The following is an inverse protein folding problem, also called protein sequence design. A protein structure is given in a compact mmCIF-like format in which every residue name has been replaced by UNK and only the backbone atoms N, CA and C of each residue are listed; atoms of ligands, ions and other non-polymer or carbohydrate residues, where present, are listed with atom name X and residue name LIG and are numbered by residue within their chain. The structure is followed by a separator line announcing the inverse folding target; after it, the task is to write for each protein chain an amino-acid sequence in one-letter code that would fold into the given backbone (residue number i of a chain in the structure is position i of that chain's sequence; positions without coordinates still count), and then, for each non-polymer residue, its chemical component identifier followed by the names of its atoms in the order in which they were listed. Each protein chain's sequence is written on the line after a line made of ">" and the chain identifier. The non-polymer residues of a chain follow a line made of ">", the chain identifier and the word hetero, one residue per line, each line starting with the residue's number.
data_IF_871218155071
#
_entry.id   IF_871218155071
#
_cell.length_a   1.000
_cell.length_b   1.000
_cell.length_c   1.000
_cell.angle_alpha   90.00
_cell.angle_beta   90.00
_cell.angle_gamma   90.00
#
_symmetry.space_group_name_H-M   'P 1'
#
loop_
_entity.id
_entity.type
_entity.pdbx_description
1 polymer ?
#
# COMPACT_ATOMS: atom_id res chain seq x y z
N UNK A 1 -74.23 -31.86 -27.45
CA UNK A 1 -72.77 -32.07 -27.97
C UNK A 1 -72.24 -30.59 -27.15
N UNK A 2 -71.36 -31.00 -26.39
CA UNK A 2 -70.08 -30.52 -25.65
C UNK A 2 -68.77 -30.32 -26.89
N UNK A 3 -68.22 -29.12 -26.41
CA UNK A 3 -67.03 -28.77 -27.25
C UNK A 3 -66.18 -28.30 -26.05
N UNK A 4 -65.09 -29.23 -25.95
CA UNK A 4 -64.10 -29.22 -25.13
C UNK A 4 -62.24 -28.46 -25.81
N UNK A 5 -62.84 -27.18 -25.03
CA UNK A 5 -61.60 -25.85 -25.91
C UNK A 5 -60.47 -26.91 -24.69
N UNK A 6 -59.20 -27.39 -25.71
CA UNK A 6 -58.42 -27.52 -25.64
C UNK A 6 -57.12 -25.91 -25.06
N UNK A 7 -56.87 -25.83 -23.89
CA UNK A 7 -55.76 -24.96 -23.79
C UNK A 7 -54.17 -25.07 -23.99
N UNK A 8 -53.89 -24.83 -24.63
CA UNK A 8 -52.20 -25.28 -25.29
C UNK A 8 -51.55 -23.91 -24.48
N UNK A 9 -50.95 -24.75 -23.29
CA UNK A 9 -49.90 -23.91 -22.57
C UNK A 9 -48.49 -23.70 -23.32
N UNK A 10 -47.82 -22.54 -23.75
CA UNK A 10 -46.79 -22.29 -24.45
C UNK A 10 -45.89 -22.05 -23.74
N UNK A 11 -44.69 -22.40 -22.96
CA UNK A 11 -43.78 -22.35 -21.94
C UNK A 11 -42.74 -21.61 -22.67
N UNK A 12 -43.30 -20.59 -22.36
CA UNK A 12 -41.87 -19.29 -22.91
C UNK A 12 -40.40 -19.49 -21.94
N UNK A 13 -39.17 -20.56 -22.73
CA UNK A 13 -38.28 -20.61 -21.68
C UNK A 13 -36.98 -19.16 -21.95
N UNK A 14 -37.08 -18.41 -21.00
CA UNK A 14 -36.14 -17.62 -20.79
C UNK A 14 -35.14 -17.66 -20.82
N UNK A 15 -33.98 -18.19 -21.81
CA UNK A 15 -32.66 -18.30 -22.14
C UNK A 15 -32.29 -17.41 -21.26
N UNK A 16 -31.47 -17.35 -20.50
CA UNK A 16 -30.88 -15.91 -19.67
C UNK A 16 -29.79 -16.46 -20.67
N UNK A 17 -29.96 -14.58 -21.48
CA UNK A 17 -28.64 -14.48 -22.01
C UNK A 17 -27.86 -13.76 -21.11
N UNK A 18 -26.21 -14.46 -20.94
CA UNK A 18 -25.45 -13.92 -20.22
C UNK A 18 -25.03 -12.36 -21.01
N UNK A 19 -25.17 -11.68 -19.73
CA UNK A 19 -25.09 -9.89 -20.45
C UNK A 19 -23.64 -9.72 -20.89
N UNK A 20 -23.81 -9.65 -22.01
CA UNK A 20 -22.25 -9.81 -23.00
C UNK A 20 -21.84 -8.10 -22.63
N UNK A 21 -20.67 -8.12 -21.67
CA UNK A 21 -20.35 -6.86 -21.33
C UNK A 21 -20.07 -6.17 -23.03
N UNK A 22 -20.66 -5.05 -22.51
CA UNK A 22 -20.91 -4.03 -23.91
C UNK A 22 -19.65 -3.39 -23.65
N UNK A 23 -19.31 -3.54 -24.76
CA UNK A 23 -17.91 -2.58 -25.44
C UNK A 23 -17.98 -1.26 -24.99
N UNK A 24 -17.31 -0.76 -23.65
CA UNK A 24 -17.31 0.16 -22.66
C UNK A 24 -16.21 1.13 -23.28
N UNK A 25 -16.19 2.43 -23.10
CA UNK A 25 -15.22 3.28 -23.44
C UNK A 25 -13.73 2.11 -23.30
N UNK A 26 -12.51 2.61 -23.93
CA UNK A 26 -11.38 1.90 -23.65
C UNK A 26 -10.13 2.97 -24.01
N UNK A 27 -9.15 3.15 -23.23
CA UNK A 27 -8.06 3.92 -24.06
C UNK A 27 -6.82 2.63 -24.34
N UNK A 28 -6.24 3.11 -25.01
CA UNK A 28 -5.70 2.35 -26.16
C UNK A 28 -5.39 0.88 -26.09
N UNK A 29 -7.15 0.39 -26.25
CA UNK A 29 -7.49 -1.19 -26.59
C UNK A 29 -7.38 -1.37 -25.14
N UNK A 30 -7.41 -0.83 -24.16
CA UNK A 30 -7.40 -1.36 -22.46
C UNK A 30 -9.00 -0.87 -21.87
N UNK A 31 -9.91 -2.09 -21.50
CA UNK A 31 -11.42 -1.24 -21.35
C UNK A 31 -11.56 -0.53 -20.09
N UNK A 32 -12.09 0.45 -20.01
CA UNK A 32 -12.78 1.29 -18.85
C UNK A 32 -13.55 0.15 -17.88
N UNK A 33 -13.57 0.38 -17.08
CA UNK A 33 -14.22 -0.67 -15.77
C UNK A 33 -15.09 0.57 -14.95
N UNK A 34 -16.28 0.35 -13.99
CA UNK A 34 -16.56 1.73 -12.99
C UNK A 34 -16.83 0.41 -11.55
N UNK A 35 -16.37 -0.68 -12.02
CA UNK A 35 -16.62 -1.82 -11.02
C UNK A 35 -15.77 -2.82 -11.28
N UNK A 36 -15.06 -3.76 -10.22
CA UNK A 36 -14.45 -4.78 -10.35
C UNK A 36 -15.00 -5.96 -9.83
N UNK A 37 -15.76 -6.79 -10.15
CA UNK A 37 -15.84 -8.58 -9.89
C UNK A 37 -15.05 -9.16 -10.15
N UNK A 38 -13.54 -9.41 -9.23
CA UNK A 38 -12.58 -10.35 -9.88
C UNK A 38 -13.22 -11.76 -9.72
N UNK A 39 -14.26 -12.20 -8.84
CA UNK A 39 -14.81 -13.60 -9.24
C UNK A 39 -15.65 -13.75 -10.60
N UNK A 40 -16.46 -13.05 -11.21
CA UNK A 40 -16.96 -12.94 -12.28
C UNK A 40 -16.05 -13.28 -13.41
N UNK A 41 -14.23 -12.68 -13.60
CA UNK A 41 -13.55 -12.66 -14.18
C UNK A 41 -13.39 -14.23 -14.88
N UNK A 42 -13.20 -15.03 -16.32
CA UNK A 42 -12.35 -16.19 -16.46
C UNK A 42 -11.42 -16.70 -15.68
N UNK A 43 -11.10 -17.92 -14.87
CA UNK A 43 -10.07 -18.21 -15.17
C UNK A 43 -8.85 -18.27 -15.79
N UNK A 44 -7.63 -18.56 -15.31
CA UNK A 44 -6.49 -18.62 -15.92
C UNK A 44 -6.35 -17.90 -16.69
N UNK A 45 -6.06 -16.17 -16.52
CA UNK A 45 -6.14 -15.23 -17.59
C UNK A 45 -5.60 -14.32 -16.49
N UNK A 46 -4.90 -13.32 -17.56
CA UNK A 46 -4.93 -11.98 -16.62
C UNK A 46 -5.11 -11.05 -17.37
N UNK A 47 -6.09 -10.00 -16.66
CA UNK A 47 -6.26 -9.04 -17.16
C UNK A 47 -5.97 -7.36 -16.76
N UNK A 48 -6.50 -6.23 -17.62
CA UNK A 48 -6.22 -5.36 -17.37
C UNK A 48 -6.80 -4.34 -17.76
N UNK A 49 -7.26 -3.52 -16.92
CA UNK A 49 -8.55 -2.36 -16.60
C UNK A 49 -7.81 -0.91 -16.48
N UNK A 50 -8.60 -0.11 -17.12
CA UNK A 50 -8.62 1.57 -15.98
C UNK A 50 -10.08 1.17 -15.65
N UNK A 51 -9.41 2.02 -14.03
CA UNK A 51 -10.91 1.91 -13.31
C UNK A 51 -10.93 3.47 -13.23
N UNK A 52 -12.34 3.83 -13.65
CA UNK A 52 -12.78 5.76 -13.63
C UNK A 52 -13.18 5.08 -11.80
N UNK A 53 -12.43 6.32 -11.49
CA UNK A 53 -12.65 6.68 -10.06
C UNK A 53 -13.78 7.97 -10.04
N UNK A 54 -13.51 8.84 -10.64
CA UNK A 54 -14.66 9.84 -10.50
C UNK A 54 -14.05 10.80 -11.59
N UNK A 55 -14.74 11.87 -12.22
CA UNK A 55 -14.26 12.79 -13.05
C UNK A 55 -13.62 14.13 -12.28
N UNK A 56 -13.23 14.94 -13.58
CA UNK A 56 -12.47 16.38 -13.33
C UNK A 56 -13.30 17.10 -12.97
N UNK A 57 -12.65 18.65 -12.55
CA UNK A 57 -13.17 19.70 -13.13
C UNK A 57 -13.77 20.06 -14.55
N UNK A 58 -13.11 19.48 -15.47
CA UNK A 58 -13.33 19.59 -16.61
C UNK A 58 -14.08 18.78 -17.29
N UNK A 59 -14.93 17.55 -16.54
CA UNK A 59 -15.53 16.21 -16.59
C UNK A 59 -14.64 15.55 -17.44
N UNK A 60 -13.95 15.15 -17.47
CA UNK A 60 -12.52 14.45 -17.62
C UNK A 60 -12.54 13.12 -16.76
N UNK A 61 -12.04 11.75 -17.12
CA UNK A 61 -12.08 10.78 -15.97
C UNK A 61 -10.94 10.62 -15.15
N UNK A 62 -10.95 10.42 -14.06
CA UNK A 62 -10.07 9.78 -13.22
C UNK A 62 -9.95 8.64 -13.44
N UNK A 63 -8.65 8.18 -14.05
CA UNK A 63 -8.72 6.57 -14.16
C UNK A 63 -7.44 6.16 -14.07
N UNK A 64 -7.20 5.23 -13.01
CA UNK A 64 -6.05 3.94 -12.26
C UNK A 64 -6.09 2.89 -13.38
N UNK A 65 -4.88 2.22 -12.94
CA UNK A 65 -4.38 1.22 -13.55
C UNK A 65 -4.77 0.21 -12.61
N UNK A 66 -5.80 -1.10 -13.06
CA UNK A 66 -5.40 -2.18 -12.49
C UNK A 66 -5.29 -3.54 -13.24
N UNK A 67 -4.69 -4.75 -12.59
CA UNK A 67 -4.35 -5.89 -13.08
C UNK A 67 -4.67 -6.89 -12.06
N UNK A 68 -5.31 -7.58 -13.21
CA UNK A 68 -6.09 -8.89 -12.50
C UNK A 68 -5.62 -9.97 -12.54
N UNK A 69 -4.65 -10.96 -11.90
CA UNK A 69 -4.11 -12.70 -12.52
C UNK A 69 -5.06 -13.03 -11.73
N UNK A 70 -6.21 -13.38 -12.59
CA UNK A 70 -6.61 -14.75 -12.39
C UNK A 70 -6.71 -16.32 -12.39
N UNK A 71 -6.20 -17.11 -11.89
CA UNK A 71 -5.80 -18.39 -10.96
C UNK A 71 -6.30 -19.21 -11.98
N UNK A 72 -5.85 -20.49 -12.42
CA UNK A 72 -6.74 -21.23 -12.73
C UNK A 72 -7.44 -22.05 -11.67
N UNK A 73 -7.12 -22.18 -10.69
CA UNK A 73 -7.73 -22.66 -9.40
C UNK A 73 -8.42 -21.91 -8.99
N UNK A 74 -9.50 -22.36 -7.99
CA UNK A 74 -10.21 -21.30 -6.87
C UNK A 74 -9.25 -21.32 -6.03
N UNK A 75 -9.34 -19.66 -5.07
CA UNK A 75 -8.85 -19.88 -4.03
C UNK A 75 -8.42 -17.90 -3.66
N UNK A 76 -8.04 -17.49 -2.51
CA UNK A 76 -7.86 -16.33 -1.90
C UNK A 76 -7.80 -15.56 -3.19
N UNK A 77 -8.16 -14.12 -2.36
CA UNK A 77 -7.82 -12.93 -3.01
C UNK A 77 -6.82 -11.70 -2.18
N UNK A 78 -5.73 -11.72 -3.11
CA UNK A 78 -4.81 -11.13 -2.67
C UNK A 78 -4.59 -9.53 -3.21
N UNK A 79 -4.84 -8.29 -2.07
CA UNK A 79 -4.93 -6.74 -2.69
C UNK A 79 -3.67 -6.81 -2.86
N UNK A 80 -3.30 -5.99 -3.68
CA UNK A 80 -1.63 -5.18 -3.85
C UNK A 80 -2.29 -3.88 -4.04
N UNK A 81 -1.75 -2.72 -3.46
CA UNK A 81 -2.18 -1.27 -3.89
C UNK A 81 -0.27 -0.85 -3.59
N UNK A 82 0.14 0.43 -4.57
CA UNK A 82 0.98 1.71 -4.60
C UNK A 82 0.56 2.50 -4.76
N UNK A 83 1.18 4.10 -4.89
CA UNK A 83 1.13 5.01 -4.86
C UNK A 83 -0.10 5.64 -4.62
N UNK A 84 -0.81 5.46 -3.35
CA UNK A 84 -1.64 6.02 -2.68
C UNK A 84 -1.14 7.37 -2.50
N UNK A 85 0.30 7.74 -2.35
CA UNK A 85 1.17 9.22 -2.10
C UNK A 85 1.53 8.96 -3.41
N UNK A 86 1.87 10.07 -4.23
CA UNK A 86 2.32 10.10 -6.28
C UNK A 86 3.75 10.19 -6.42
N UNK A 87 4.35 10.25 -5.19
CA UNK A 87 5.78 10.12 -5.63
C UNK A 87 6.39 9.01 -4.55
N UNK A 88 5.50 8.10 -4.31
CA UNK A 88 5.92 6.92 -3.45
C UNK A 88 6.30 5.76 -4.53
N UNK A 89 6.88 5.15 -5.60
CA UNK A 89 7.14 4.38 -6.59
C UNK A 89 7.61 3.18 -6.55
N UNK A 90 8.15 2.69 -5.91
CA UNK A 90 9.01 1.57 -5.55
C UNK A 90 8.16 0.75 -5.71
N UNK A 91 6.95 0.68 -5.14
CA UNK A 91 5.88 -0.29 -4.59
C UNK A 91 5.34 -0.60 -6.18
N UNK A 92 5.16 0.28 -6.93
CA UNK A 92 4.61 0.45 -8.93
C UNK A 92 5.47 -0.52 -9.05
N UNK A 93 6.75 -0.50 -9.26
CA UNK A 93 7.53 -1.97 -10.06
C UNK A 93 7.48 -3.17 -9.28
N UNK A 94 7.52 -3.16 -7.58
CA UNK A 94 7.15 -4.42 -7.38
C UNK A 94 5.96 -4.72 -7.58
N UNK A 95 4.54 -4.46 -7.96
CA UNK A 95 3.44 -4.67 -8.37
C UNK A 95 3.82 -5.29 -10.22
N UNK A 96 4.35 -4.46 -10.77
CA UNK A 96 4.51 -4.75 -11.94
C UNK A 96 5.67 -6.06 -12.32
N UNK A 97 6.35 -6.31 -11.74
CA UNK A 97 7.90 -7.21 -11.28
C UNK A 97 7.18 -8.46 -11.24
N UNK A 98 5.85 -8.31 -10.17
CA UNK A 98 5.14 -9.62 -9.45
C UNK A 98 4.15 -10.20 -10.20
N UNK A 99 3.66 -9.45 -11.18
CA UNK A 99 2.16 -9.76 -12.03
C UNK A 99 3.12 -9.87 -12.75
N UNK A 100 3.94 -9.48 -14.10
CA UNK A 100 4.73 -9.76 -14.84
C UNK A 100 5.43 -11.60 -15.01
N UNK A 101 5.62 -12.00 -13.59
CA UNK A 101 6.39 -13.45 -13.37
C UNK A 101 5.25 -14.27 -12.89
N UNK A 102 4.20 -13.84 -12.65
CA UNK A 102 2.75 -15.03 -12.19
C UNK A 102 2.35 -15.57 -13.22
N UNK A 103 2.34 -17.02 -13.36
CA UNK A 103 1.76 -17.94 -14.19
C UNK A 103 0.25 -17.98 -13.63
N UNK A 104 -0.79 -17.44 -14.52
CA UNK A 104 -2.32 -17.85 -14.25
C UNK A 104 -2.63 -19.56 -14.01
N UNK A 105 -2.13 -20.23 -15.13
CA UNK A 105 -2.21 -21.39 -15.23
C UNK A 105 -1.72 -22.56 -13.81
N UNK A 106 -0.83 -21.93 -13.40
CA UNK A 106 -0.46 -22.79 -11.64
C UNK A 106 -0.54 -21.85 -10.34
N UNK A 107 -1.30 -20.71 -10.45
CA UNK A 107 -2.02 -19.74 -9.40
C UNK A 107 -3.28 -20.49 -9.33
N UNK A 108 -3.24 -20.77 -7.88
CA UNK A 108 -4.96 -20.70 -6.94
C UNK A 108 -5.34 -19.06 -6.86
N UNK A 109 -6.60 -19.03 -6.80
CA UNK A 109 -6.96 -17.93 -5.92
C UNK A 109 -6.93 -16.34 -7.43
N UNK A 110 -6.26 -15.54 -6.78
CA UNK A 110 -6.43 -13.80 -7.63
C UNK A 110 -5.70 -12.98 -6.86
N UNK A 111 -4.87 -12.62 -8.32
CA UNK A 111 -4.03 -11.44 -7.32
C UNK A 111 -4.73 -9.92 -8.13
N UNK A 112 -5.51 -9.13 -7.15
CA UNK A 112 -5.67 -7.91 -7.76
C UNK A 112 -4.87 -6.68 -7.30
N UNK A 113 -4.05 -6.19 -8.20
CA UNK A 113 -3.06 -5.42 -7.93
C UNK A 113 -3.22 -3.64 -8.91
N UNK A 114 -3.00 -2.61 -7.96
CA UNK A 114 -3.24 -1.16 -8.24
C UNK A 114 -2.17 -0.79 -7.91
N UNK A 115 -1.38 -0.53 -9.14
CA UNK A 115 -0.13 0.06 -8.96
C UNK A 115 -0.20 1.70 -9.18
N UNK A 116 -1.20 2.20 -8.99
CA UNK A 116 -1.30 3.55 -9.06
C UNK A 116 -2.57 3.98 -8.55
N UNK A 117 -2.51 4.22 -7.07
CA UNK A 117 -4.07 4.83 -6.79
C UNK A 117 -4.23 5.77 -6.45
N UNK A 118 -3.35 6.90 -6.75
CA UNK A 118 -2.96 8.56 -6.45
C UNK A 118 -2.47 9.21 -7.93
N UNK A 119 -2.87 8.49 -9.14
CA UNK A 119 -2.36 9.43 -10.28
C UNK A 119 -2.35 10.57 -11.22
N UNK A 120 -3.14 11.22 -10.05
CA UNK A 120 -3.26 12.91 -9.92
C UNK A 120 -1.90 13.18 -9.07
N UNK A 121 -1.87 12.85 -8.31
CA UNK A 121 -0.17 12.68 -7.34
C UNK A 121 0.79 12.04 -8.17
N UNK A 122 0.66 11.42 -8.97
CA UNK A 122 1.76 10.71 -9.68
C UNK A 122 2.40 11.57 -10.62
N UNK A 123 1.35 12.19 -11.71
CA UNK A 123 1.54 12.85 -12.42
C UNK A 123 2.00 14.22 -12.42
N UNK A 124 1.88 15.08 -10.51
CA UNK A 124 2.53 16.18 -10.20
C UNK A 124 3.70 16.11 -9.75
N UNK A 125 3.68 14.30 -9.34
CA UNK A 125 5.34 14.13 -8.23
C UNK A 125 4.72 14.72 -6.78
N UNK A 126 3.85 14.36 -6.31
CA UNK A 126 3.58 15.19 -4.87
C UNK A 126 3.19 13.89 -4.47
N UNK A 127 3.34 13.43 -2.73
CA UNK A 127 2.20 12.95 -1.79
C UNK A 127 1.26 12.88 -2.19
N UNK A 128 0.60 14.03 -1.94
CA UNK A 128 -0.96 14.64 -1.95
C UNK A 128 -1.63 14.27 -3.46
N UNK A 129 -3.06 13.68 -2.99
CA UNK A 129 -3.92 13.78 -4.06
C UNK A 129 -4.15 15.12 -4.42
N UNK A 130 -4.58 15.91 -4.80
CA UNK A 130 -4.87 17.44 -5.52
C UNK A 130 -4.01 18.36 -4.89
N UNK A 131 -4.02 19.46 -5.22
CA UNK A 131 -4.31 20.52 -4.62
C UNK A 131 -5.17 20.95 -4.25
N UNK A 132 -5.86 20.30 -2.95
CA UNK A 132 -6.89 19.95 -2.29
C UNK A 132 -7.29 21.72 -1.79
N UNK A 133 -8.57 21.85 -0.87
CA UNK A 133 -8.28 22.83 -0.38
C UNK A 133 -7.30 23.12 0.90
N UNK A 134 -6.52 24.19 0.81
CA UNK A 134 -5.50 24.24 1.29
C UNK A 134 -4.46 24.14 0.23
N UNK A 135 -3.20 25.05 1.03
CA UNK A 135 -1.48 24.67 -0.11
C UNK A 135 -1.25 22.97 -0.17
N UNK A 136 -1.32 21.93 0.81
CA UNK A 136 -1.03 20.55 1.09
C UNK A 136 -1.51 19.79 0.53
N UNK A 137 -2.88 19.77 0.19
CA UNK A 137 -3.84 18.93 -1.00
C UNK A 137 -4.41 17.60 0.38
N UNK A 138 -4.85 16.78 -0.47
CA UNK A 138 -5.49 15.31 0.41
C UNK A 138 -4.34 14.79 0.48
N UNK A 139 -4.40 14.03 1.73
CA UNK A 139 -3.84 12.77 2.31
C UNK A 139 -4.69 12.06 1.97
N UNK A 140 -5.08 10.90 0.69
CA UNK A 140 -5.62 9.67 0.56
C UNK A 140 -5.68 8.55 1.54
N UNK A 141 -4.36 8.74 2.04
CA UNK A 141 -4.08 7.62 3.21
C UNK A 141 -4.82 8.09 4.38
N UNK A 142 -5.61 8.71 4.39
CA UNK A 142 -6.33 9.10 5.90
C UNK A 142 -7.65 9.51 5.59
N UNK A 143 -8.29 9.30 4.75
CA UNK A 143 -9.67 9.01 3.97
C UNK A 143 -10.08 8.07 3.93
N UNK A 144 -9.87 6.65 3.62
CA UNK A 144 -10.30 5.30 3.75
C UNK A 144 -11.24 5.04 5.33
N UNK A 145 -12.40 4.89 4.66
CA UNK A 145 -13.44 4.21 3.55
C UNK A 145 -13.77 5.55 3.13
N UNK A 146 -13.33 6.64 3.10
CA UNK A 146 -14.23 7.70 2.08
C UNK A 146 -15.53 7.93 2.95
N UNK A 147 -16.31 9.11 2.40
CA UNK A 147 -17.44 9.33 2.90
C UNK A 147 -18.34 9.41 1.99
N UNK A 148 -19.71 8.78 2.12
CA UNK A 148 -20.98 9.33 1.29
C UNK A 148 -21.38 10.73 1.57
N UNK A 149 -22.00 11.08 0.34
CA UNK A 149 -23.10 12.40 0.51
C UNK A 149 -22.23 13.78 0.23
N UNK A 150 -22.74 15.12 0.69
CA UNK A 150 -21.83 16.40 -0.04
C UNK A 150 -20.36 16.17 0.56
N UNK A 151 -19.76 15.81 0.47
CA UNK A 151 -18.48 15.74 0.74
C UNK A 151 -17.65 16.19 -0.67
N UNK A 152 -16.26 16.61 -0.12
CA UNK A 152 -15.20 16.86 -1.18
C UNK A 152 -15.02 16.10 -1.94
N UNK A 153 -13.94 16.05 -2.98
CA UNK A 153 -14.14 15.25 -4.47
C UNK A 153 -13.17 13.98 -3.70
N UNK A 154 -12.08 14.20 -2.50
CA UNK A 154 -11.05 13.38 -2.17
C UNK A 154 -11.79 12.16 -0.90
N UNK A 155 -13.07 12.48 -0.75
CA UNK A 155 -14.10 11.60 0.07
C UNK A 155 -14.35 11.13 -0.87
N UNK A 156 -15.09 11.58 -1.87
CA UNK A 156 -15.44 10.64 -2.67
C UNK A 156 -14.70 9.74 -3.41
N UNK A 157 -13.55 10.18 -4.05
CA UNK A 157 -12.44 9.48 -4.70
C UNK A 157 -12.03 8.41 -3.99
N UNK A 158 -12.08 8.75 -2.43
CA UNK A 158 -11.55 7.53 -1.58
C UNK A 158 -12.39 6.45 -1.23
N UNK A 159 -13.63 7.15 -1.27
CA UNK A 159 -15.14 6.04 -1.34
C UNK A 159 -15.24 5.10 -2.43
N UNK A 160 -15.09 6.08 -3.19
CA UNK A 160 -15.32 5.04 -4.63
C UNK A 160 -14.65 4.18 -4.94
N UNK A 161 -12.85 4.27 -4.72
CA UNK A 161 -11.74 3.03 -4.62
C UNK A 161 -12.71 2.13 -3.25
N UNK A 162 -12.60 2.08 -2.26
CA UNK A 162 -12.93 1.48 -1.28
C UNK A 162 -14.35 0.67 -1.37
N UNK A 163 -14.82 1.31 -1.86
CA UNK A 163 -16.47 0.47 -2.23
C UNK A 163 -16.68 -0.32 -3.75
N UNK A 164 -15.86 -0.12 -4.69
CA UNK A 164 -15.92 -0.54 -5.99
C UNK A 164 -14.84 -1.28 -6.25
N UNK A 165 -13.81 -1.21 -5.71
CA UNK A 165 -12.61 -1.85 -6.12
C UNK A 165 -11.84 -2.64 -4.95
N UNK A 166 -11.31 -1.62 -4.04
CA UNK A 166 -10.41 -2.39 -2.97
C UNK A 166 -10.98 -3.65 -2.11
N UNK A 167 -12.36 -2.57 -1.09
CA UNK A 167 -12.50 -3.93 0.19
C UNK A 167 -13.30 -4.87 -0.23
N UNK A 168 -14.20 -5.05 -2.10
CA UNK A 168 -15.04 -6.26 -2.42
C UNK A 168 -14.05 -7.72 -2.85
N UNK A 169 -12.65 -6.85 -3.41
CA UNK A 169 -11.82 -7.57 -3.82
C UNK A 169 -10.84 -8.23 -3.06
N UNK A 170 -10.61 -7.92 -1.28
CA UNK A 170 -9.57 -8.12 -1.10
C UNK A 170 -9.74 -9.81 0.50
N UNK A 171 -8.96 -10.66 0.50
CA UNK A 171 -9.50 -11.66 1.72
C UNK A 171 -7.81 -11.32 2.51
N UNK A 172 -6.76 -10.61 1.81
CA UNK A 172 -5.58 -10.05 2.27
C UNK A 172 -5.41 -9.19 1.84
N UNK A 173 -4.43 -8.04 2.41
CA UNK A 173 -3.58 -6.72 1.53
C UNK A 173 -2.61 -5.96 1.89
N UNK A 174 -1.70 -5.82 1.30
CA UNK A 174 -0.79 -5.29 1.24
C UNK A 174 -0.51 -3.86 0.71
N UNK A 175 0.30 -2.95 1.23
CA UNK A 175 -0.02 -1.74 0.42
C UNK A 175 1.01 -1.49 0.92
N UNK A 176 1.78 -0.66 -0.36
CA UNK A 176 3.14 -0.67 -0.76
C UNK A 176 3.69 1.09 -0.91
N UNK A 177 4.08 1.24 0.37
CA UNK A 177 5.07 2.65 0.28
C UNK A 177 6.60 2.98 -0.21
N UNK A 178 6.71 3.93 -0.17
CA UNK A 178 8.43 4.59 0.46
C UNK A 178 8.05 5.75 1.41
N UNK A 179 9.22 6.35 1.85
CA UNK A 179 9.09 7.41 2.35
C UNK A 179 8.56 8.56 0.75
N UNK A 180 8.58 9.80 1.58
CA UNK A 180 8.10 10.69 0.40
C UNK A 180 9.40 11.59 1.32
N UNK A 181 9.41 12.81 -0.09
CA UNK A 181 10.70 13.89 0.02
C UNK A 181 11.22 13.82 1.49
N UNK A 182 12.63 13.98 1.40
CA UNK A 182 13.55 14.48 2.48
C UNK A 182 13.79 13.15 3.54
N UNK A 183 13.60 11.82 3.25
CA UNK A 183 13.81 10.89 4.48
C UNK A 183 14.16 9.88 3.63
N UNK A 184 14.59 8.62 4.21
CA UNK A 184 14.95 7.16 3.26
C UNK A 184 14.22 6.26 4.42
N UNK A 185 14.16 5.32 4.33
CA UNK A 185 13.76 4.32 5.48
C UNK A 185 14.88 2.52 4.87
N UNK A 186 14.48 2.02 5.69
CA UNK A 186 14.79 0.84 5.21
C UNK A 186 13.61 0.01 4.78
N UNK A 187 13.68 -1.32 4.72
CA UNK A 187 12.81 -1.98 4.06
C UNK A 187 11.71 -2.79 5.93
N UNK A 188 10.52 -1.41 6.07
CA UNK A 188 10.04 -2.06 7.39
C UNK A 188 8.15 -2.00 6.92
N UNK A 189 7.71 -2.86 8.15
CA UNK A 189 6.09 -3.22 8.03
C UNK A 189 5.65 -2.72 9.20
N UNK A 190 4.33 -2.05 9.24
CA UNK A 190 3.37 -1.74 10.16
C UNK A 190 2.33 -2.67 9.94
N UNK A 191 2.39 -3.16 11.59
CA UNK A 191 1.47 -4.68 11.98
C UNK A 191 0.23 -4.03 12.92
N UNK A 192 -0.58 -4.43 12.92
CA UNK A 192 -1.48 -3.80 13.97
C UNK A 192 -2.62 -4.96 14.11
N UNK A 193 -2.61 -5.97 13.83
CA UNK A 193 -2.78 -7.11 14.35
C UNK A 193 -2.37 -8.81 14.67
N UNK A 194 -2.23 -9.42 14.46
CA UNK A 194 -1.41 -11.14 14.91
C UNK A 194 -1.21 -11.67 13.48
N UNK A 195 -2.77 -11.41 12.55
CA UNK A 195 -2.65 -11.61 11.68
C UNK A 195 -1.62 -11.00 10.60
N UNK A 196 -2.20 -9.42 10.84
CA UNK A 196 -0.73 -8.73 10.28
C UNK A 196 0.61 -8.93 10.29
N UNK A 197 1.36 -9.04 11.75
CA UNK A 197 2.12 -9.60 12.03
C UNK A 197 2.21 -10.76 11.65
N UNK A 198 1.68 -12.07 10.73
CA UNK A 198 2.32 -12.86 10.29
C UNK A 198 2.64 -13.17 9.37
N UNK A 199 2.06 -11.82 8.42
CA UNK A 199 2.19 -11.24 6.98
C UNK A 199 3.49 -10.61 6.84
N UNK A 200 3.07 -9.84 8.02
CA UNK A 200 4.77 -8.91 8.20
C UNK A 200 5.75 -10.08 8.39
N UNK A 201 5.95 -10.92 9.25
CA UNK A 201 7.37 -12.44 9.48
C UNK A 201 7.46 -13.30 7.87
N UNK A 202 6.53 -13.19 6.96
CA UNK A 202 6.62 -14.06 5.73
C UNK A 202 7.17 -12.61 5.18
N UNK A 203 6.81 -11.24 4.80
CA UNK A 203 7.56 -10.61 4.03
C UNK A 203 8.72 -10.37 4.46
N UNK A 204 9.24 -10.62 5.53
CA UNK A 204 10.79 -10.57 5.99
C UNK A 204 11.57 -8.81 5.78
N UNK A 205 10.72 -7.99 6.47
CA UNK A 205 11.50 -7.04 5.95
C UNK A 205 12.27 -6.86 7.60
N UNK A 206 13.21 -5.58 7.39
CA UNK A 206 14.05 -5.42 8.25
C UNK A 206 13.63 -5.23 9.58
N UNK A 207 12.70 -4.41 9.55
CA UNK A 207 11.97 -4.19 11.00
C UNK A 207 10.35 -4.33 11.14
N UNK A 208 10.09 -5.21 11.78
CA UNK A 208 8.66 -5.31 11.74
C UNK A 208 8.51 -3.85 13.12
N UNK A 209 7.27 -2.96 13.31
CA UNK A 209 6.81 -1.80 13.73
C UNK A 209 5.76 -2.94 14.12
N UNK A 210 5.10 -3.22 15.47
CA UNK A 210 3.90 -3.44 15.83
C UNK A 210 2.87 -1.80 16.28
N UNK A 211 2.01 -1.82 15.67
CA UNK A 211 1.30 -0.65 15.75
C UNK A 211 -0.86 -0.72 15.59
N UNK A 212 -1.01 0.30 16.61
CA UNK A 212 -2.47 0.11 16.33
C UNK A 212 -2.89 0.84 15.31
N UNK A 213 -2.23 1.58 14.35
CA UNK A 213 -2.67 1.91 13.26
C UNK A 213 -3.29 3.43 12.60
N UNK A 214 -3.24 3.99 11.82
CA UNK A 214 -3.59 5.24 12.01
C UNK A 214 -5.23 5.25 11.04
N UNK A 215 -6.34 5.66 11.70
CA UNK A 215 -7.63 6.03 11.10
C UNK A 215 -7.04 6.50 9.92
N UNK A 216 -8.09 5.93 8.75
CA UNK A 216 -8.23 6.14 7.14
C UNK A 216 -7.44 5.64 6.65
N UNK A 217 -6.10 4.74 7.19
CA UNK A 217 -5.08 4.34 6.59
C UNK A 217 -5.75 3.30 5.55
N UNK A 218 -5.46 2.47 4.37
CA UNK A 218 -6.01 1.16 3.80
C UNK A 218 -5.85 0.35 4.40
N UNK A 219 -4.13 -0.12 5.02
CA UNK A 219 -4.08 -1.33 6.09
C UNK A 219 -4.82 -1.10 7.24
N UNK A 220 -5.03 0.01 8.19
CA UNK A 220 -6.03 -0.10 9.34
C UNK A 220 -7.65 -0.24 8.97
N UNK A 221 -8.13 -0.01 8.35
CA UNK A 221 -9.54 0.19 7.62
C UNK A 221 -9.48 -1.08 7.08
N UNK A 222 -8.57 -2.12 6.41
CA UNK A 222 -8.89 -3.22 5.95
C UNK A 222 -9.00 -4.55 7.52
N UNK A 223 -8.02 -3.97 8.24
CA UNK A 223 -7.97 -4.70 9.87
C UNK A 223 -8.84 -4.62 10.48
N UNK A 224 -9.86 -3.63 10.21
CA UNK A 224 -10.83 -3.19 11.16
C UNK A 224 -12.32 -4.08 10.45
N UNK A 225 -12.38 -4.11 8.88
CA UNK A 225 -13.08 -4.86 8.26
C UNK A 225 -13.18 -6.26 8.44
N UNK A 226 -11.95 -6.60 9.11
CA UNK A 226 -11.14 -8.33 9.30
C UNK A 226 -10.52 -8.79 8.29
N UNK A 227 -10.06 -8.12 7.41
CA UNK A 227 -9.07 -8.40 6.18
C UNK A 227 -7.83 -8.00 6.85
N UNK A 228 -7.07 -8.91 6.95
CA UNK A 228 -5.61 -8.90 7.29
C UNK A 228 -4.97 -8.33 6.28
N UNK A 229 -4.53 -7.03 6.53
CA UNK A 229 -3.34 -5.99 6.05
C UNK A 229 -2.47 -5.29 6.58
N UNK A 230 -1.30 -4.86 5.84
CA UNK A 230 -0.08 -4.56 6.16
C UNK A 230 0.17 -3.16 4.98
N UNK A 231 1.26 -2.37 6.14
CA UNK A 231 1.52 -1.20 5.09
C UNK A 231 3.01 -1.67 5.07
N UNK A 232 3.70 -1.84 3.59
CA UNK A 232 5.23 -1.89 3.62
C UNK A 232 5.89 -0.75 2.78
N UNK A 233 6.92 -0.74 3.72
CA UNK A 233 7.42 0.59 3.55
C UNK A 233 8.88 -0.28 2.53
N UNK A 234 9.07 0.67 1.89
CA UNK A 234 10.28 0.18 0.26
C UNK A 234 11.45 1.27 -0.03
N UNK A 235 12.33 1.69 0.99
CA UNK A 235 13.21 2.64 1.00
C UNK A 235 13.03 4.15 0.67
N UNK A 236 13.56 4.46 -0.43
CA UNK A 236 13.28 5.83 -1.13
C UNK A 236 12.67 6.34 -2.01
N UNK A 237 12.11 7.75 -1.49
CA UNK A 237 11.12 8.43 -2.58
C UNK A 237 11.42 7.99 -3.91
N UNK A 238 10.60 8.80 -5.35
CA UNK A 238 10.99 8.62 -6.36
C UNK A 238 12.13 7.97 -7.30
N UNK A 239 11.86 6.99 -6.80
CA UNK A 239 13.10 6.04 -7.59
C UNK A 239 12.36 4.86 -7.58
N UNK A 240 13.03 3.47 -8.15
CA UNK A 240 12.93 2.32 -8.03
C UNK A 240 14.31 2.04 -7.47
N UNK A 241 13.82 1.15 -6.43
CA UNK A 241 15.10 0.54 -5.48
C UNK A 241 14.93 -0.95 -6.24
N UNK A 242 15.70 -1.47 -6.56
CA UNK A 242 15.81 -2.81 -7.25
C UNK A 242 16.13 -4.07 -6.26
N UNK A 243 16.84 -3.49 -5.25
CA UNK A 243 17.01 -4.23 -4.04
C UNK A 243 15.83 -4.62 -3.45
N UNK A 244 15.33 -3.67 -3.21
CA UNK A 244 13.75 -3.68 -2.22
C UNK A 244 12.72 -4.33 -2.86
N UNK A 245 13.00 -3.92 -4.39
CA UNK A 245 11.75 -4.53 -5.40
C UNK A 245 11.94 -5.94 -5.34
N UNK A 246 13.38 -6.45 -5.56
CA UNK A 246 13.33 -8.18 -5.48
C UNK A 246 12.72 -8.74 -3.96
N UNK A 247 13.39 -8.01 -2.72
CA UNK A 247 12.87 -8.62 -1.60
C UNK A 247 11.67 -8.72 -1.24
N UNK A 248 10.94 -7.23 -1.82
CA UNK A 248 9.32 -7.51 -1.46
C UNK A 248 8.81 -8.61 -2.44
N UNK A 249 8.79 -8.61 -3.80
CA UNK A 249 8.23 -9.32 -4.75
C UNK A 249 8.91 -10.92 -3.88
N UNK A 250 10.16 -11.19 -3.53
CA UNK A 250 10.15 -12.75 -2.93
C UNK A 250 9.00 -12.80 -1.41
N UNK A 251 8.97 -11.75 -1.27
CA UNK A 251 8.43 -11.48 0.47
C UNK A 251 6.95 -11.77 0.22
N UNK A 252 5.92 -11.24 -1.30
CA UNK A 252 4.98 -11.12 -0.96
C UNK A 252 4.80 -12.88 -1.79
N UNK A 253 5.74 -13.33 -2.50
CA UNK A 253 5.60 -14.55 -2.97
C UNK A 253 5.42 -15.60 -1.49
N UNK A 254 6.45 -15.27 -0.43
CA UNK A 254 6.25 -16.36 0.51
C UNK A 254 4.51 -16.17 1.24
N UNK A 255 3.92 -14.98 1.35
CA UNK A 255 2.61 -14.62 1.94
C UNK A 255 1.51 -15.58 0.68
N UNK A 256 1.71 -15.49 -0.47
CA UNK A 256 1.00 -15.83 -1.54
C UNK A 256 1.09 -17.72 -1.02
N UNK A 257 2.04 -18.34 -0.98
CA UNK A 257 2.27 -19.65 -0.60
C UNK A 257 1.49 -19.63 0.99
N UNK A 258 1.61 -19.04 1.36
CA UNK A 258 1.43 -19.41 2.99
C UNK A 258 -0.16 -19.33 2.82
N UNK A 259 -0.88 -18.48 1.89
CA UNK A 259 -2.31 -18.30 1.33
C UNK A 259 -2.57 -19.65 0.71
N UNK A 260 -1.76 -20.66 -0.10
CA UNK A 260 -1.88 -21.71 -0.41
C UNK A 260 -2.36 -20.93 -2.70
N UNK A 261 -1.66 -19.86 -2.51
CA UNK A 261 -2.40 -19.80 -4.14
C UNK A 261 -0.87 -19.82 -4.94
N UNK A 262 0.02 -20.21 -4.23
CA UNK A 262 1.51 -20.73 -4.79
C UNK A 262 2.18 -22.30 -3.95
N UNK A 263 2.65 -23.30 -4.71
CA UNK A 263 3.06 -24.17 -4.38
C UNK A 263 4.43 -24.48 -3.80
N UNK A 264 5.50 -22.90 -4.00
CA UNK A 264 6.30 -23.28 -3.74
C UNK A 264 6.62 -21.22 -2.79
N UNK A 265 7.40 -21.77 -1.63
CA UNK A 265 7.94 -20.20 -1.53
C UNK A 265 9.24 -19.98 -1.45
N UNK A 266 9.65 -19.06 -1.95
CA UNK A 266 11.03 -18.15 -2.01
C UNK A 266 11.25 -18.34 -0.49
N UNK A 267 12.85 -19.07 -0.35
CA UNK A 267 13.47 -19.02 1.26
C UNK A 267 13.60 -17.72 1.38
N UNK A 268 13.49 -17.73 3.05
CA UNK A 268 13.86 -16.08 4.08
C UNK A 268 15.11 -16.44 4.58
N UNK A 269 15.59 -14.80 4.11
CA UNK A 269 17.08 -14.67 4.30
C UNK A 269 17.35 -13.91 5.63
N UNK A 270 16.63 -13.58 6.22
CA UNK A 270 16.82 -12.39 7.72
C UNK A 270 15.40 -12.53 8.69
N UNK A 271 16.20 -12.68 10.06
CA UNK A 271 14.92 -12.41 10.81
C UNK A 271 14.81 -10.91 10.77
N UNK A 272 13.57 -10.83 10.96
CA UNK A 272 13.15 -9.09 10.88
C UNK A 272 13.67 -8.83 12.44
N UNK A 273 13.59 -7.28 13.04
CA UNK A 273 13.75 -6.75 14.38
C UNK A 273 12.04 -6.70 14.36
N UNK A 274 12.07 -6.98 15.40
CA UNK A 274 9.97 -6.44 15.78
C UNK A 274 10.13 -5.57 17.34
N UNK A 275 9.94 -4.39 16.85
CA UNK A 275 9.58 -3.34 17.72
C UNK A 275 8.17 -2.58 18.08
N UNK A 276 7.85 -2.34 19.36
CA UNK A 276 6.46 -2.01 19.48
C UNK A 276 6.17 -0.39 19.99
N UNK A 277 7.46 0.26 19.63
CA UNK A 277 7.35 1.82 20.14
C UNK A 277 8.69 2.72 19.06
N UNK A 278 8.15 3.60 18.71
CA UNK A 278 8.83 4.74 17.94
C UNK A 278 9.16 5.54 18.84
N UNK A 279 10.56 6.33 18.20
CA UNK A 279 11.21 7.56 18.96
C UNK A 279 11.45 8.59 17.61
N UNK A 280 11.41 9.90 17.35
CA UNK A 280 11.53 10.90 16.84
C UNK A 280 12.54 11.18 17.47
N UNK A 281 14.05 11.73 17.12
CA UNK A 281 15.31 12.14 17.25
C UNK A 281 15.29 13.24 16.33
N UNK A 282 15.06 14.29 16.91
CA UNK A 282 15.11 15.83 16.23
C UNK A 282 16.36 16.63 16.54
N UNK A 283 16.41 17.86 15.77
CA UNK A 283 17.32 18.68 16.05
C UNK A 283 16.97 19.88 17.29
N UNK A 284 17.71 20.52 17.65
CA UNK A 284 17.35 21.28 18.75
C UNK A 284 17.82 22.80 18.04
N UNK A 285 18.88 22.58 17.53
CA UNK A 285 19.43 23.41 16.68
C UNK A 285 19.26 23.51 14.79
N UNK A 286 18.49 25.01 14.53
CA UNK A 286 18.83 24.50 13.06
C UNK A 286 19.86 24.96 12.24
N UNK A 287 20.32 24.37 11.30
CA UNK A 287 21.53 24.05 10.39
C UNK A 287 21.52 22.94 9.29
N UNK A 288 23.19 22.90 9.00
CA UNK A 288 23.19 21.29 8.09
C UNK A 288 23.67 20.09 9.23
N UNK A 289 22.66 19.37 8.97
CA UNK A 289 22.74 17.84 9.44
C UNK A 289 23.44 17.11 8.77
N UNK A 290 24.23 16.14 9.50
CA UNK A 290 25.29 15.08 9.66
C UNK A 290 24.47 13.76 10.38
N UNK A 291 24.36 13.06 9.54
CA UNK A 291 23.42 11.69 10.22
C UNK A 291 24.62 10.30 10.04
N UNK A 292 25.28 9.72 10.99
CA UNK A 292 26.35 9.91 11.72
C UNK A 292 26.33 7.87 11.54
N UNK A 293 24.98 7.67 11.55
CA UNK A 293 24.34 6.30 11.79
C UNK A 293 23.60 5.99 10.58
N UNK A 294 24.27 4.72 10.28
CA UNK A 294 23.39 4.28 8.77
C UNK A 294 21.85 3.69 8.90
N UNK A 295 21.24 3.37 7.52
CA UNK A 295 19.82 3.00 8.04
C UNK A 295 19.84 1.76 8.14
N UNK A 296 19.09 0.92 9.45
CA UNK A 296 19.11 -0.49 10.10
C UNK A 296 20.40 -0.68 10.88
N UNK A 297 20.91 0.46 11.75
CA UNK A 297 21.76 0.75 12.78
C UNK A 297 21.26 0.42 14.24
N UNK A 298 22.11 -0.51 14.92
CA UNK A 298 21.60 -1.05 15.93
C UNK A 298 22.15 0.12 16.83
N UNK A 299 21.31 0.81 17.56
CA UNK A 299 22.04 2.20 18.82
C UNK A 299 21.53 1.97 20.27
N UNK A 300 22.69 2.43 20.58
CA UNK A 300 22.51 2.17 22.46
C UNK A 300 21.96 3.56 22.57
N UNK A 301 21.02 3.87 24.24
CA UNK A 301 20.42 5.40 24.68
C UNK A 301 22.17 5.58 24.90
N UNK A 302 22.21 7.28 24.48
CA UNK A 302 23.07 8.06 24.78
C UNK A 302 24.19 7.84 23.22
N UNK A 303 23.96 6.99 22.17
CA UNK A 303 24.89 7.22 21.13
C UNK A 303 24.40 8.20 20.47
N UNK A 304 25.64 9.00 19.84
CA UNK A 304 25.81 9.98 19.10
C UNK A 304 25.30 9.87 17.59
N UNK A 305 24.18 10.42 16.99
CA UNK A 305 23.51 9.83 15.72
C UNK A 305 23.49 10.70 14.88
N UNK A 306 23.85 12.06 15.27
CA UNK A 306 24.25 13.27 14.21
C UNK A 306 24.91 14.30 15.28
N UNK A 307 25.23 15.76 14.17
CA UNK A 307 25.90 16.74 14.53
C UNK A 307 24.73 18.22 13.58
N UNK A 308 24.73 19.06 14.22
CA UNK A 308 24.46 20.23 13.02
C UNK A 308 25.93 21.31 13.19
N UNK A 309 25.88 21.27 12.27
CA UNK A 309 26.93 22.77 11.65
C UNK A 309 26.12 23.94 11.27
N UNK A 310 26.34 24.87 11.87
CA UNK A 310 25.89 26.51 11.25
C UNK A 310 26.62 26.59 10.04
N UNK A 311 26.39 27.82 9.51
CA UNK A 311 26.70 28.37 7.80
C UNK A 311 28.01 28.34 7.94
N UNK A 312 28.97 28.29 8.93
CA UNK A 312 30.36 28.38 8.85
C UNK A 312 31.40 26.94 8.91
N UNK A 313 30.22 26.10 8.95
CA UNK A 313 31.00 24.58 9.35
C UNK A 313 30.98 24.31 11.00
N UNK A 314 30.80 25.13 11.64
CA UNK A 314 31.40 24.94 13.09
C UNK A 314 29.98 24.00 13.70
N UNK A 315 30.14 22.62 14.30
CA UNK A 315 29.48 22.10 15.18
C UNK A 315 28.76 23.00 16.10
N UNK A 316 27.39 22.40 16.37
CA UNK A 316 26.42 23.63 17.04
C UNK A 316 25.79 22.88 17.82
N UNK A 317 25.55 21.60 17.72
CA UNK A 317 24.76 20.50 17.92
C UNK A 317 25.69 19.05 17.78
N UNK A 318 25.57 18.46 18.91
CA UNK A 318 25.79 16.81 19.43
C UNK A 318 24.27 16.27 19.53
N UNK A 319 23.74 15.88 18.77
CA UNK A 319 22.41 14.87 18.79
C UNK A 319 22.51 13.48 18.89
N UNK A 320 22.13 12.93 20.57
CA UNK A 320 22.16 11.53 20.84
C UNK A 320 20.39 11.05 21.14
N UNK A 321 21.03 9.84 20.63
CA UNK A 321 19.62 8.85 21.27
C UNK A 321 19.14 8.90 22.30
N UNK A 322 17.61 8.91 22.39
CA UNK A 322 17.00 8.78 24.00
C UNK A 322 16.83 7.24 24.51
N UNK A 323 16.95 6.49 23.27
CA UNK A 323 16.52 5.06 23.32
C UNK A 323 17.49 4.44 22.53
N UNK A 324 17.64 3.05 22.95
CA UNK A 324 18.47 1.95 22.35
C UNK A 324 17.19 1.22 21.30
N UNK A 325 18.02 0.96 20.24
CA UNK A 325 16.81 0.47 19.27
C UNK A 325 17.35 0.12 17.93
N UNK A 326 16.62 0.09 16.70
CA UNK A 326 16.94 -0.07 15.27
C UNK A 326 16.58 1.00 14.91
N UNK A 327 17.20 2.04 13.99
CA UNK A 327 17.67 3.04 12.92
C UNK A 327 16.64 2.82 11.73
N UNK A 328 15.29 3.30 11.66
CA UNK A 328 14.44 2.82 10.64
C UNK A 328 14.34 3.76 9.72
N UNK A 329 14.47 4.85 10.44
CA UNK A 329 14.57 6.37 9.25
C UNK A 329 15.87 6.97 9.07
N UNK A 330 16.46 7.95 8.40
CA UNK A 330 17.47 8.95 8.57
C UNK A 330 16.89 9.85 7.50
N UNK A 331 16.83 11.03 7.34
CA UNK A 331 17.22 11.92 6.64
C UNK A 331 17.64 11.96 5.64
N UNK A 332 17.40 12.81 4.44
CA UNK A 332 18.36 12.80 3.46
C UNK A 332 18.86 14.46 2.93
N UNK A 333 17.47 15.15 3.07
CA UNK A 333 17.72 16.50 3.39
C UNK A 333 18.69 17.01 4.15
N UNK A 334 19.86 17.43 3.58
CA UNK A 334 21.00 18.46 4.67
C UNK A 334 21.05 19.78 5.58
N UNK A 335 19.71 20.24 5.18
CA UNK A 335 18.95 21.73 5.85
C UNK A 335 18.09 21.76 6.69
N UNK A 336 18.03 21.87 8.04
CA UNK A 336 17.22 21.57 9.15
C UNK A 336 16.61 23.02 9.75
N UNK A 337 15.21 23.18 9.90
CA UNK A 337 15.16 23.62 10.98
C UNK A 337 14.82 23.37 12.44
N UNK A 338 15.14 23.85 13.83
CA UNK A 338 15.16 23.47 15.00
C UNK A 338 13.56 23.17 14.79
N UNK A 339 13.98 21.47 15.74
CA UNK A 339 12.27 21.00 15.65
C UNK A 339 12.43 19.86 14.68
N UNK A 340 13.19 19.80 13.07
CA UNK A 340 13.26 18.84 12.39
C UNK A 340 13.69 17.52 12.87
N UNK A 341 12.67 16.62 12.10
CA UNK A 341 13.30 15.11 12.66
C UNK A 341 14.57 14.86 12.13
N UNK A 342 15.69 14.02 12.76
CA UNK A 342 16.97 13.20 11.87
C UNK A 342 16.76 12.13 11.35
N UNK A 343 16.26 11.72 12.95
CA UNK A 343 15.78 9.78 12.19
C UNK A 343 14.97 9.58 13.49
N UNK A 344 14.62 8.60 13.19
CA UNK A 344 13.60 7.91 13.62
C UNK A 344 14.18 6.34 14.34
N UNK A 345 13.67 5.90 15.17
CA UNK A 345 14.35 4.62 15.98
C UNK A 345 13.31 3.73 16.51
N UNK A 346 13.07 2.44 16.33
CA UNK A 346 11.79 1.61 16.71
C UNK A 346 12.64 1.00 17.98
N UNK A 347 12.11 0.49 18.68
CA UNK A 347 12.68 -0.02 20.16
C UNK A 347 11.20 -1.08 20.65
N UNK A 348 11.95 -1.63 21.43
CA UNK A 348 10.85 -2.51 22.22
C UNK A 348 10.70 -1.35 23.38
N UNK A 349 9.31 -1.55 24.15
CA UNK A 349 9.01 -0.93 25.33
C UNK A 349 8.65 -2.21 26.10
N UNK A 350 8.89 -1.58 27.60
CA UNK A 350 8.07 -2.76 28.16
C UNK A 350 7.04 -2.30 28.65
N UNK A 351 6.78 -1.45 27.94
CA UNK A 351 5.15 -0.53 29.17
C UNK A 351 4.12 -1.42 28.48
N UNK A 352 3.40 -2.20 29.18
CA UNK A 352 2.21 -3.36 28.90
C UNK A 352 0.65 -2.38 27.87
N UNK A 353 0.67 -1.24 28.08
CA UNK A 353 0.10 0.21 26.55
C UNK A 353 0.73 -0.45 25.51
N UNK A 354 1.82 -0.64 25.39
CA UNK A 354 2.57 -0.94 24.08
C UNK A 354 2.81 -2.14 23.28
N UNK A 355 1.80 -3.35 24.21
CA UNK A 355 1.88 -4.95 23.93
C UNK A 355 1.70 -4.98 22.14
N UNK A 356 0.49 -4.36 21.46
CA UNK A 356 0.57 -4.43 19.97
C UNK A 356 1.20 -2.71 19.65
N UNK A 357 2.07 -2.09 20.10
CA UNK A 357 2.34 -0.88 19.78
C UNK A 357 1.96 0.25 20.46
N UNK A 358 2.39 1.35 19.92
CA UNK A 358 2.05 2.65 20.37
C UNK A 358 2.96 3.77 19.45
#
# INVERSE_FOLDING_TARGET
>A
MKIAARLLFLAVLLSAIPSAVTAGDAVDGTPIIEHLDAAALASGKVYRFWFRVTDNAVAQPWLIPVIVVRGARPGPRLLLTAAIHGDELTGVDVIHQLTAGLDPAALSGTVIAVPGLNTVGMLHRTRSFTPGEGREGANLNRLMPGMDGDVGIADRYARRLWTALLRPNADTAIDLHTQSHGTAYVMFAFAGTKRAERIAELIGPDIIKLDPGTMGTIETEMNRDGVPAITLELGRPEMFDPVMVARAVAGIKRVMADMEMLVVAPPRTTAPFVGNKLVVVSAARGGFAHVLVPLGATVTKGDVVATISDAFGRVVETVRTPESGRVNTVVTDPLHDPGDMLLRIVFVSADPACAMGC
#
